data_IF_135925870033
#
_entry.id   IF_135925870033
#
_cell.length_a   1.000
_cell.length_b   1.000
_cell.length_c   1.000
_cell.angle_alpha   90.00
_cell.angle_beta   90.00
_cell.angle_gamma   90.00
#
_symmetry.space_group_name_H-M   'P 1'
#
loop_
_entity.id
_entity.type
_entity.pdbx_description
1 polymer ?
#
# COMPACT_ATOMS: atom_id res chain seq x y z
N UNK A 1 14.63 21.70 17.33
CA UNK A 1 15.41 23.13 16.64
C UNK A 1 16.27 22.39 15.09
N UNK A 2 15.78 22.35 13.90
CA UNK A 2 16.55 22.18 12.72
C UNK A 2 17.21 23.10 12.86
N UNK A 3 18.79 22.80 12.03
CA UNK A 3 19.50 23.55 11.77
C UNK A 3 20.46 23.22 10.61
N UNK A 4 20.61 23.55 9.63
CA UNK A 4 21.43 23.13 8.44
C UNK A 4 23.07 23.90 8.33
N UNK A 5 23.80 22.69 8.78
CA UNK A 5 25.43 22.91 8.81
C UNK A 5 25.62 23.13 7.06
N UNK A 6 26.92 24.37 7.45
CA UNK A 6 27.38 24.92 6.20
C UNK A 6 27.86 23.56 6.06
N UNK A 7 27.97 22.76 4.75
CA UNK A 7 28.74 21.72 4.32
C UNK A 7 30.16 22.46 3.97
N UNK A 8 31.32 22.20 4.41
CA UNK A 8 32.86 22.32 3.92
C UNK A 8 33.44 23.30 4.31
N UNK A 9 32.99 23.73 5.63
CA UNK A 9 34.07 25.04 6.39
C UNK A 9 33.64 24.63 7.98
N UNK A 10 34.48 23.09 8.55
CA UNK A 10 34.72 23.26 9.59
C UNK A 10 35.70 23.07 9.98
N UNK A 11 36.47 24.41 10.07
CA UNK A 11 38.03 25.02 10.03
C UNK A 11 38.47 24.66 11.81
N UNK A 12 40.19 24.08 11.74
CA UNK A 12 40.55 24.00 12.50
C UNK A 12 40.59 25.38 14.42
N UNK A 13 40.37 26.29 13.89
CA UNK A 13 39.97 27.46 14.52
C UNK A 13 38.42 27.68 14.91
N UNK A 14 37.60 26.72 14.86
CA UNK A 14 36.13 26.53 14.64
C UNK A 14 36.03 25.71 16.32
N UNK A 15 36.22 26.43 17.31
CA UNK A 15 35.50 24.97 18.33
C UNK A 15 33.90 24.39 18.10
N UNK A 16 33.42 25.08 16.86
CA UNK A 16 31.87 23.97 16.73
C UNK A 16 31.57 23.91 15.45
N UNK A 17 31.16 23.27 14.90
CA UNK A 17 30.86 23.43 13.10
C UNK A 17 29.82 24.85 12.94
N UNK A 18 29.94 25.42 12.31
CA UNK A 18 29.58 26.74 11.91
C UNK A 18 27.88 25.73 11.02
N UNK A 19 26.58 26.45 11.58
CA UNK A 19 25.21 26.47 11.01
C UNK A 19 24.83 27.41 10.45
N UNK A 20 24.02 27.66 9.20
CA UNK A 20 22.78 28.80 8.69
C UNK A 20 21.62 28.15 8.85
N UNK A 21 20.39 29.09 8.71
CA UNK A 21 19.15 27.97 8.29
C UNK A 21 18.75 27.91 9.76
N UNK A 22 18.91 28.14 10.55
CA UNK A 22 18.09 28.11 12.33
C UNK A 22 16.59 27.84 12.12
N UNK A 23 15.62 27.03 12.98
CA UNK A 23 14.53 26.59 12.16
C UNK A 23 13.77 26.44 13.86
N UNK A 24 13.20 27.07 14.51
CA UNK A 24 12.11 26.45 15.46
C UNK A 24 11.38 25.72 15.32
N UNK A 25 11.59 24.68 16.01
CA UNK A 25 10.04 23.54 15.49
C UNK A 25 9.00 24.28 16.53
N UNK A 26 10.05 23.91 18.26
CA UNK A 26 9.27 24.45 19.33
C UNK A 26 9.45 24.04 20.72
N UNK A 27 8.41 23.84 21.83
CA UNK A 27 9.49 23.69 22.94
C UNK A 27 9.53 22.22 23.19
N UNK A 28 10.50 21.75 23.52
CA UNK A 28 10.78 20.11 23.81
C UNK A 28 9.91 19.63 24.90
N UNK A 29 9.54 17.98 24.72
CA UNK A 29 9.29 17.30 25.78
C UNK A 29 6.98 18.17 25.28
N UNK A 30 7.12 17.98 23.95
CA UNK A 30 6.05 18.46 23.41
C UNK A 30 5.70 17.42 22.46
N UNK A 31 4.36 16.15 22.24
CA UNK A 31 4.37 15.28 21.37
C UNK A 31 4.75 15.96 20.17
N UNK A 32 3.79 16.96 19.31
CA UNK A 32 3.66 17.17 18.07
C UNK A 32 5.02 17.72 17.98
N UNK A 33 6.04 18.29 18.96
CA UNK A 33 6.99 18.79 18.17
C UNK A 33 8.58 18.00 18.16
N UNK A 34 8.19 17.12 19.10
CA UNK A 34 9.47 16.12 19.10
C UNK A 34 8.83 15.44 18.10
N UNK A 35 8.07 14.55 17.55
CA UNK A 35 7.56 13.78 16.28
C UNK A 35 7.64 14.48 15.28
N UNK A 36 7.28 16.24 14.91
CA UNK A 36 8.09 16.93 13.99
C UNK A 36 9.19 16.94 13.84
N UNK A 37 10.34 17.28 14.92
CA UNK A 37 11.76 16.86 15.06
C UNK A 37 11.80 15.63 14.28
N UNK A 38 11.23 14.35 14.69
CA UNK A 38 11.81 12.93 14.54
C UNK A 38 11.59 13.15 12.74
N UNK A 39 10.40 13.58 12.46
CA UNK A 39 10.49 13.18 11.05
C UNK A 39 11.64 13.73 9.97
N UNK A 40 11.88 15.27 10.65
CA UNK A 40 12.35 16.47 10.02
C UNK A 40 14.22 15.23 9.85
N UNK A 41 14.58 15.18 11.06
CA UNK A 41 15.81 14.60 11.54
C UNK A 41 16.18 12.84 10.65
N UNK A 42 15.10 12.42 10.25
CA UNK A 42 14.71 11.11 9.57
C UNK A 42 14.44 12.01 7.82
N UNK A 43 14.24 12.98 7.68
CA UNK A 43 13.93 12.57 6.15
C UNK A 43 12.73 12.36 5.64
N UNK A 44 12.05 12.44 6.30
CA UNK A 44 10.65 11.75 6.09
C UNK A 44 9.29 12.70 5.79
N UNK A 45 9.49 12.53 4.55
CA UNK A 45 8.21 12.96 3.69
C UNK A 45 6.91 13.15 4.40
N UNK A 46 6.46 14.29 5.05
CA UNK A 46 5.29 14.61 6.07
C UNK A 46 4.17 15.31 5.61
N UNK A 47 4.66 16.22 4.60
CA UNK A 47 3.64 17.09 3.69
C UNK A 47 2.32 16.36 2.95
N UNK A 48 1.18 17.28 2.68
CA UNK A 48 0.27 17.11 2.09
C UNK A 48 0.51 17.43 0.30
N UNK A 49 -0.18 15.87 0.48
CA UNK A 49 -0.16 15.27 -1.58
C UNK A 49 -0.20 16.40 -2.00
N UNK A 50 0.86 16.95 -3.27
CA UNK A 50 0.33 18.07 -4.55
C UNK A 50 -0.31 17.87 -5.25
N UNK A 51 -0.98 19.00 -5.58
CA UNK A 51 -2.49 18.91 -6.41
C UNK A 51 -2.10 18.40 -7.39
N UNK A 52 -1.46 18.37 -8.25
CA UNK A 52 -1.16 17.05 -9.49
C UNK A 52 -1.55 16.02 -9.36
N UNK A 53 -0.54 15.37 -8.00
CA UNK A 53 -0.94 13.84 -7.24
C UNK A 53 -2.12 13.55 -7.03
N UNK A 54 -2.82 14.48 -6.38
CA UNK A 54 -4.33 14.32 -6.10
C UNK A 54 -5.08 14.11 -7.22
N UNK A 55 -4.79 15.30 -8.25
CA UNK A 55 -5.56 15.09 -9.84
C UNK A 55 -5.66 13.82 -10.28
N UNK A 56 -4.19 13.23 -10.49
CA UNK A 56 -3.52 11.83 -10.97
C UNK A 56 -4.83 10.67 -10.63
N UNK A 57 -4.73 10.78 -9.07
CA UNK A 57 -5.40 9.66 -8.36
C UNK A 57 -6.78 10.31 -8.53
N UNK A 58 -7.23 10.96 -8.29
CA UNK A 58 -8.56 11.18 -8.80
C UNK A 58 -8.99 11.07 -10.36
N UNK A 59 -8.29 11.33 -11.15
CA UNK A 59 -8.42 10.10 -12.63
C UNK A 59 -8.15 8.60 -12.28
N UNK A 60 -7.23 8.40 -11.66
CA UNK A 60 -7.36 6.51 -11.64
C UNK A 60 -8.66 6.27 -11.20
N UNK A 61 -9.44 6.60 -9.80
CA UNK A 61 -10.18 6.16 -9.71
C UNK A 61 -11.58 6.68 -10.13
N UNK A 62 -11.65 7.53 -10.85
CA UNK A 62 -13.17 8.09 -11.34
C UNK A 62 -14.17 7.29 -11.91
N UNK A 63 -14.15 6.27 -12.76
CA UNK A 63 -14.94 5.75 -13.22
C UNK A 63 -15.23 4.11 -12.68
N UNK A 64 -14.46 4.18 -11.47
CA UNK A 64 -15.40 3.32 -10.37
C UNK A 64 -15.74 3.93 -9.31
N UNK A 65 -16.33 5.17 -9.09
CA UNK A 65 -16.40 6.10 -8.01
C UNK A 65 -18.00 5.66 -7.38
N UNK A 66 -18.11 5.12 -6.67
CA UNK A 66 -20.31 5.07 -5.96
C UNK A 66 -20.09 5.90 -4.88
N UNK A 67 -21.78 5.77 -4.66
CA UNK A 67 -21.84 6.65 -3.46
C UNK A 67 -22.45 5.30 -2.49
N UNK A 68 -21.81 5.17 -1.27
CA UNK A 68 -22.47 4.38 -0.31
C UNK A 68 -23.78 4.80 0.09
N UNK A 69 -24.10 3.73 0.84
CA UNK A 69 -25.36 4.17 2.08
C UNK A 69 -25.40 4.97 3.12
N UNK A 70 -24.29 5.01 3.36
CA UNK A 70 -23.92 5.87 4.96
C UNK A 70 -23.48 7.49 3.75
N UNK A 71 -23.85 7.94 2.48
CA UNK A 71 -23.22 9.35 1.83
C UNK A 71 -21.36 9.01 1.94
N UNK A 72 -20.76 8.14 2.57
CA UNK A 72 -19.77 8.02 2.10
C UNK A 72 -18.82 7.51 0.78
N UNK A 73 -17.91 8.02 -0.19
CA UNK A 73 -17.70 7.69 -1.17
C UNK A 73 -16.83 6.19 -1.53
N UNK A 74 -17.23 5.56 -2.47
CA UNK A 74 -16.97 4.03 -2.39
C UNK A 74 -16.37 4.20 -3.69
N UNK A 75 -16.00 2.42 -4.03
CA UNK A 75 -14.95 2.32 -5.41
C UNK A 75 -15.58 0.86 -5.67
N UNK A 76 -15.97 0.72 -6.87
CA UNK A 76 -15.89 -0.55 -7.14
C UNK A 76 -15.70 -0.73 -8.89
N UNK A 77 -15.14 -1.98 -9.14
CA UNK A 77 -14.64 -2.10 -10.63
C UNK A 77 -15.61 -1.81 -11.94
N UNK A 78 -15.87 -1.09 -12.67
CA UNK A 78 -16.87 -1.63 -13.71
C UNK A 78 -16.46 -3.10 -14.96
N UNK A 79 -17.88 -3.14 -15.17
CA UNK A 79 -17.40 -4.36 -15.84
C UNK A 79 -16.09 -4.65 -16.91
N UNK A 80 -15.55 -3.44 -17.57
CA UNK A 80 -14.74 -3.44 -18.77
C UNK A 80 -13.28 -4.13 -17.81
N UNK A 81 -13.48 -3.28 -16.85
CA UNK A 81 -12.16 -4.05 -15.83
C UNK A 81 -12.03 -5.48 -15.60
N UNK A 82 -13.12 -5.90 -15.50
CA UNK A 82 -13.54 -7.94 -15.50
C UNK A 82 -12.61 -7.99 -16.43
N UNK A 83 -12.18 -7.38 -18.12
CA UNK A 83 -11.71 -8.02 -18.84
C UNK A 83 -10.63 -8.59 -19.20
N UNK A 84 -9.98 -9.89 -18.88
CA UNK A 84 -9.08 -10.87 -18.96
C UNK A 84 -8.59 -11.14 -17.45
N UNK A 85 -9.80 -11.21 -16.33
CA UNK A 85 -9.27 -11.47 -15.10
C UNK A 85 -9.83 -12.39 -14.54
N UNK A 86 -9.16 -12.97 -13.80
CA UNK A 86 -9.91 -14.71 -13.14
C UNK A 86 -10.93 -14.38 -12.19
N UNK A 87 -12.12 -14.83 -12.24
CA UNK A 87 -13.42 -14.30 -11.31
C UNK A 87 -13.19 -15.39 -9.81
N UNK A 88 -12.79 -14.49 -8.70
CA UNK A 88 -12.45 -15.35 -7.55
C UNK A 88 -13.61 -14.80 -6.70
N UNK A 89 -15.03 -14.31 -6.70
CA UNK A 89 -15.73 -14.20 -6.29
C UNK A 89 -16.90 -14.91 -5.72
N UNK A 90 -17.19 -16.34 -6.66
CA UNK A 90 -17.68 -17.53 -5.74
C UNK A 90 -16.56 -18.30 -4.38
N UNK A 91 -15.20 -17.82 -4.18
CA UNK A 91 -14.50 -17.98 -3.26
C UNK A 91 -15.22 -17.35 -1.83
N UNK A 92 -14.56 -18.09 -0.80
CA UNK A 92 -14.49 -17.61 0.75
C UNK A 92 -13.13 -16.70 0.64
N UNK A 93 -12.84 -15.65 0.61
CA UNK A 93 -11.67 -14.99 0.56
C UNK A 93 -12.06 -14.47 1.72
N UNK A 94 -10.70 -14.05 2.55
CA UNK A 94 -11.09 -12.95 3.86
C UNK A 94 -9.61 -12.48 4.17
N UNK A 95 -9.51 -11.38 4.64
CA UNK A 95 -8.40 -11.18 5.78
C UNK A 95 -7.78 -11.03 6.80
N UNK A 96 -7.02 -11.20 7.25
CA UNK A 96 -5.96 -11.07 8.72
C UNK A 96 -5.50 -10.17 9.27
N UNK A 97 -5.99 -8.58 9.72
CA UNK A 97 -5.69 -7.81 9.90
C UNK A 97 -5.48 -7.48 11.47
N UNK A 98 -4.67 -6.54 12.15
CA UNK A 98 -5.03 -5.59 13.38
C UNK A 98 -6.56 -4.65 13.24
N UNK A 99 -7.15 -4.76 14.24
CA UNK A 99 -8.26 -4.29 14.08
C UNK A 99 -8.62 -2.36 14.12
N UNK A 100 -7.43 -2.29 13.99
CA UNK A 100 -7.22 -0.70 13.31
C UNK A 100 -6.73 -0.07 11.50
N UNK A 101 -6.40 -1.58 11.38
CA UNK A 101 -5.62 -1.60 9.69
C UNK A 101 -6.74 -0.63 8.73
N UNK A 102 -6.79 -0.33 8.01
CA UNK A 102 -7.66 0.75 7.01
C UNK A 102 -7.49 0.05 5.37
N UNK A 103 -5.61 -0.08 5.38
CA UNK A 103 -5.36 -0.34 4.29
C UNK A 103 -4.93 -2.20 3.61
N UNK A 104 -6.07 -2.30 3.48
CA UNK A 104 -5.90 -3.80 3.26
C UNK A 104 -5.48 -4.55 2.18
N UNK A 105 -3.69 -4.99 2.25
CA UNK A 105 -3.39 -5.33 1.06
C UNK A 105 -3.39 -6.45 0.54
N UNK A 106 -3.14 -7.99 1.60
CA UNK A 106 -3.70 -9.54 1.28
C UNK A 106 -5.10 -10.17 1.91
N UNK A 107 -5.61 -11.04 0.90
CA UNK A 107 -6.46 -11.53 1.19
C UNK A 107 -5.93 -12.85 1.02
N UNK A 108 -6.84 -13.84 1.40
CA UNK A 108 -6.27 -15.36 1.73
C UNK A 108 -8.16 -16.07 1.24
N UNK A 109 -7.49 -17.63 0.15
CA UNK A 109 -8.67 -18.22 0.50
C UNK A 109 -7.88 -19.76 0.44
N UNK A 110 -8.96 -20.85 1.04
CA UNK A 110 -8.10 -22.31 1.23
C UNK A 110 -9.89 -22.86 1.18
N UNK A 111 -9.99 -24.03 0.20
CA UNK A 111 -10.66 -24.35 -0.74
C UNK A 111 -10.20 -26.39 -1.06
N UNK A 112 -10.92 -27.27 -0.36
CA UNK A 112 -10.67 -28.46 -0.43
C UNK A 112 -10.86 -28.93 -1.91
N UNK A 113 -9.90 -29.70 -2.69
CA UNK A 113 -10.14 -29.97 -3.95
C UNK A 113 -10.67 -31.79 -3.76
N UNK A 114 -11.14 -32.01 -4.79
CA UNK A 114 -11.83 -33.69 -5.29
C UNK A 114 -10.60 -34.80 -4.89
N UNK A 115 -9.89 -34.39 -4.90
CA UNK A 115 -8.19 -35.63 -5.46
C UNK A 115 -7.32 -35.28 -3.70
N UNK A 116 -8.11 -34.40 -2.71
CA UNK A 116 -7.79 -34.40 -0.85
C UNK A 116 -6.53 -34.04 -1.38
N UNK A 117 -6.55 -32.88 -2.02
CA UNK A 117 -5.69 -31.54 -1.81
C UNK A 117 -6.17 -30.70 -1.69
N UNK A 118 -5.24 -29.46 -1.16
CA UNK A 118 -6.22 -27.56 -0.53
C UNK A 118 -5.45 -26.97 -2.13
N UNK A 119 -6.49 -25.73 -2.72
CA UNK A 119 -6.29 -24.79 -3.05
C UNK A 119 -6.21 -24.34 -2.17
N UNK A 120 -4.98 -23.25 -2.70
CA UNK A 120 -4.63 -21.75 -1.39
C UNK A 120 -4.24 -21.18 -2.24
N UNK A 121 -5.17 -19.52 -2.12
CA UNK A 121 -4.74 -18.37 -3.03
C UNK A 121 -4.55 -17.10 -2.17
N UNK A 122 -3.27 -16.37 -2.08
CA UNK A 122 -3.28 -14.99 -2.00
C UNK A 122 -4.06 -14.51 -3.29
N UNK A 123 -4.30 -13.25 -2.68
CA UNK A 123 -4.97 -12.06 -3.48
C UNK A 123 -4.49 -11.07 -3.05
N UNK A 124 -3.55 -10.06 -3.66
CA UNK A 124 -2.77 -9.11 -3.28
C UNK A 124 -3.67 -8.31 -4.04
N UNK A 125 -3.53 -6.59 -3.29
CA UNK A 125 -4.47 -5.81 -3.79
C UNK A 125 -3.63 -4.86 -5.07
N UNK A 126 -4.59 -4.60 -6.29
CA UNK A 126 -3.67 -4.48 -7.39
C UNK A 126 -3.26 -3.05 -7.49
N UNK A 127 -2.44 -2.48 -7.06
CA UNK A 127 -2.24 -0.94 -7.18
C UNK A 127 -1.58 -0.78 -8.08
N UNK A 128 -1.01 -1.75 -9.01
CA UNK A 128 -0.36 -1.59 -10.43
C UNK A 128 -1.67 -1.02 -11.51
N UNK A 129 -2.56 -1.72 -11.04
CA UNK A 129 -4.31 -0.99 -11.83
C UNK A 129 -4.02 0.63 -12.22
N UNK A 130 -3.83 1.16 -10.55
CA UNK A 130 -4.33 2.37 -10.56
C UNK A 130 -2.90 3.49 -10.91
N UNK A 131 -1.67 3.15 -10.38
CA UNK A 131 -0.57 3.88 -10.33
C UNK A 131 -0.09 3.44 -11.18
N UNK A 132 0.46 4.29 -12.40
CA UNK A 132 1.04 4.38 -13.62
C UNK A 132 2.40 4.90 -13.57
N UNK A 133 3.04 3.83 -14.55
CA UNK A 133 4.63 4.51 -14.38
C UNK A 133 5.03 5.94 -14.56
N UNK A 134 5.42 6.68 -14.18
CA UNK A 134 5.67 7.83 -14.89
C UNK A 134 4.89 9.34 -14.60
N UNK A 135 3.36 8.64 -14.06
CA UNK A 135 2.66 9.38 -13.38
C UNK A 135 2.93 10.59 -12.35
N UNK A 136 2.45 11.11 -11.70
CA UNK A 136 3.00 12.20 -10.45
C UNK A 136 2.23 11.42 -9.26
N UNK A 137 1.46 10.55 -9.39
CA UNK A 137 1.22 10.14 -7.91
C UNK A 137 2.57 8.88 -7.87
N UNK A 138 2.94 8.17 -8.92
CA UNK A 138 3.91 6.86 -8.92
C UNK A 138 5.34 7.89 -8.69
N UNK A 139 5.85 9.12 -9.05
CA UNK A 139 7.10 10.17 -8.48
C UNK A 139 6.63 10.28 -7.16
N UNK A 140 5.49 10.68 -6.80
CA UNK A 140 5.55 10.89 -4.94
C UNK A 140 6.08 9.15 -4.62
N UNK A 141 5.02 8.47 -4.65
CA UNK A 141 5.39 7.11 -4.46
C UNK A 141 6.49 6.39 -4.24
N UNK A 142 7.43 7.06 -5.07
CA UNK A 142 8.77 6.71 -5.16
C UNK A 142 9.49 7.43 -4.05
N UNK A 143 8.90 8.68 -3.86
CA UNK A 143 9.59 9.61 -3.49
C UNK A 143 9.34 9.11 -2.02
N UNK A 144 7.80 9.03 -1.28
CA UNK A 144 7.89 8.33 -0.27
C UNK A 144 8.39 6.90 0.38
N UNK A 145 8.77 5.86 -0.91
CA UNK A 145 9.24 4.92 -0.24
C UNK A 145 8.12 3.58 0.26
N UNK A 146 8.01 4.46 1.25
CA UNK A 146 6.86 3.41 2.17
C UNK A 146 5.64 4.06 3.22
N UNK A 147 4.94 3.36 3.47
CA UNK A 147 3.97 4.36 4.48
C UNK A 147 4.63 4.52 5.97
N UNK A 148 5.27 5.46 6.55
CA UNK A 148 5.34 5.36 8.03
C UNK A 148 4.37 5.89 8.97
N UNK A 149 4.50 4.57 10.14
CA UNK A 149 3.76 4.05 10.98
C UNK A 149 4.39 4.77 12.52
N UNK A 150 3.53 5.47 13.14
CA UNK A 150 3.78 5.75 14.11
C UNK A 150 3.00 5.85 15.10
N UNK A 151 3.28 5.74 16.30
CA UNK A 151 2.24 5.37 17.78
C UNK A 151 1.07 5.64 17.43
N UNK A 152 0.82 6.99 17.10
CA UNK A 152 -0.23 7.88 17.04
C UNK A 152 -1.01 8.25 15.97
N UNK A 153 -0.20 8.22 14.54
CA UNK A 153 -0.53 8.61 13.52
C UNK A 153 0.32 8.22 12.41
N UNK A 154 -0.12 7.72 10.89
CA UNK A 154 0.09 7.18 9.70
C UNK A 154 0.79 8.52 8.80
N UNK A 155 2.02 8.06 8.15
CA UNK A 155 2.57 8.69 7.05
C UNK A 155 2.10 8.01 5.36
N UNK A 156 1.11 8.39 5.13
CA UNK A 156 0.78 7.34 3.87
C UNK A 156 1.93 7.53 2.92
N UNK A 157 2.14 6.36 2.14
CA UNK A 157 2.94 6.73 0.96
C UNK A 157 1.53 7.11 -0.60
N UNK A 158 0.60 6.64 -0.16
CA UNK A 158 -0.74 6.89 -1.80
C UNK A 158 -1.78 8.03 -0.90
N UNK A 159 -2.09 8.44 -1.62
CA UNK A 159 -3.35 9.31 -1.27
C UNK A 159 -4.34 8.15 -0.81
N UNK A 160 -5.27 8.63 0.01
CA UNK A 160 -6.43 7.87 0.82
C UNK A 160 -7.57 7.18 -0.34
N UNK A 161 -7.85 8.20 -1.32
CA UNK A 161 -8.99 7.53 -2.03
C UNK A 161 -8.36 5.95 -2.67
N UNK A 162 -7.12 5.99 -3.17
CA UNK A 162 -6.52 5.05 -3.47
C UNK A 162 -6.18 4.09 -2.60
N UNK A 163 -5.60 3.98 -1.38
CA UNK A 163 -4.75 3.00 -0.34
C UNK A 163 -6.69 2.55 0.73
N UNK A 164 -7.22 3.42 1.17
CA UNK A 164 -7.91 3.74 2.06
C UNK A 164 -9.42 2.29 1.38
N UNK A 165 -9.76 3.30 0.30
CA UNK A 165 -10.41 3.00 -0.59
C UNK A 165 -10.66 1.79 -1.91
N UNK A 166 -10.17 2.69 -2.98
CA UNK A 166 -10.14 1.78 -4.21
C UNK A 166 -9.18 0.31 -4.21
N UNK A 167 -8.13 0.31 -3.73
CA UNK A 167 -7.25 -0.52 -3.67
C UNK A 167 -7.12 -1.76 -2.15
N UNK A 168 -7.64 -1.08 -0.96
CA UNK A 168 -7.86 -2.00 -0.07
C UNK A 168 -9.16 -3.26 -0.27
N UNK A 169 -8.13 -4.00 0.20
CA UNK A 169 -9.67 -4.91 0.46
C UNK A 169 -10.25 -5.40 1.50
N UNK A 170 -11.29 -4.64 1.25
CA UNK A 170 -12.43 -4.31 2.22
C UNK A 170 -13.49 -5.13 2.27
N UNK A 171 -14.33 -5.71 2.94
CA UNK A 171 -15.39 -6.35 3.00
C UNK A 171 -16.15 -6.26 2.11
N UNK A 172 -17.14 -7.36 1.26
CA UNK A 172 -18.32 -7.48 0.99
C UNK A 172 -18.10 -6.26 -0.20
N UNK A 173 -17.42 -6.14 -0.56
CA UNK A 173 -17.49 -5.34 -1.93
C UNK A 173 -16.28 -6.15 -2.80
N UNK A 174 -16.65 -5.62 -4.61
CA UNK A 174 -15.37 -5.99 -5.21
C UNK A 174 -14.45 -5.38 -5.35
N UNK A 175 -13.15 -6.23 -5.42
CA UNK A 175 -12.11 -5.22 -5.67
C UNK A 175 -11.23 -5.84 -6.74
N UNK A 176 -10.20 -5.50 -7.25
CA UNK A 176 -8.86 -5.58 -8.20
C UNK A 176 -7.73 -6.14 -7.29
N UNK A 177 -7.51 -7.63 -7.45
CA UNK A 177 -5.89 -8.42 -7.40
C UNK A 177 -5.48 -8.61 -8.25
N UNK A 178 -4.56 -8.98 -7.59
CA UNK A 178 -3.51 -9.91 -8.20
C UNK A 178 -3.40 -10.61 -7.86
N UNK A 179 -3.89 -12.07 -8.27
CA UNK A 179 -3.31 -14.00 -7.13
C UNK A 179 -1.98 -14.39 -7.59
N UNK A 180 -1.63 -15.27 -6.78
CA UNK A 180 -1.23 -16.51 -6.60
C UNK A 180 -1.72 -17.48 -5.65
N UNK A 181 -1.65 -18.48 -6.56
CA UNK A 181 -3.08 -19.80 -6.22
C UNK A 181 -1.62 -21.33 -6.42
N UNK A 182 -1.97 -21.63 -5.49
CA UNK A 182 -1.21 -22.85 -5.44
C UNK A 182 -2.18 -24.12 -4.72
N UNK A 183 -1.86 -25.43 -5.64
CA UNK A 183 -2.43 -26.55 -5.44
C UNK A 183 -1.33 -27.15 -4.42
N UNK A 184 -1.64 -27.91 -3.00
CA UNK A 184 -1.01 -28.06 -2.19
C UNK A 184 -1.64 -29.65 -1.30
N UNK A 185 -0.62 -30.15 -1.08
CA UNK A 185 -0.85 -31.37 -0.05
C UNK A 185 -1.23 -30.92 1.36
N UNK A 186 -2.22 -31.67 1.80
CA UNK A 186 -2.57 -31.57 3.21
C UNK A 186 -1.31 -30.90 4.64
N UNK A 187 -0.01 -31.56 3.95
CA UNK A 187 0.73 -31.21 4.95
C UNK A 187 1.80 -29.74 4.62
N UNK A 188 1.35 -29.23 3.47
CA UNK A 188 1.81 -27.97 2.95
C UNK A 188 3.00 -27.81 2.11
N UNK A 189 3.05 -29.24 1.90
CA UNK A 189 3.99 -29.73 -0.03
C UNK A 189 3.35 -29.30 -0.98
N UNK A 190 4.21 -28.81 -1.97
CA UNK A 190 3.85 -29.05 -3.43
C UNK A 190 4.44 -29.97 -3.86
N UNK A 191 3.54 -31.09 -4.80
CA UNK A 191 3.77 -32.16 -5.49
C UNK A 191 5.09 -31.97 -6.17
N UNK A 192 6.19 -33.34 -6.25
CA UNK A 192 7.28 -32.77 -6.88
C UNK A 192 7.46 -32.71 -8.42
N UNK A 193 8.36 -32.35 -9.11
CA UNK A 193 7.92 -31.64 -10.78
C UNK A 193 7.97 -33.06 -11.81
N UNK A 194 8.73 -34.61 -10.55
CA UNK A 194 8.71 -35.22 -11.38
C UNK A 194 7.36 -36.19 -11.86
N UNK A 195 6.37 -35.68 -12.50
CA UNK A 195 4.80 -36.07 -12.90
C UNK A 195 3.75 -35.07 -13.71
N UNK A 196 4.05 -33.90 -13.84
CA UNK A 196 3.55 -32.83 -14.13
C UNK A 196 2.36 -32.82 -15.27
N UNK A 197 1.22 -33.02 -14.70
CA UNK A 197 -0.09 -32.83 -15.55
C UNK A 197 -0.17 -31.30 -15.70
N UNK A 198 -0.93 -30.55 -16.78
CA UNK A 198 -0.42 -29.24 -17.18
C UNK A 198 -1.12 -28.38 -15.84
N UNK A 199 -1.75 -28.92 -14.89
CA UNK A 199 -2.98 -28.24 -14.26
C UNK A 199 -2.29 -27.86 -12.71
N UNK A 200 -1.36 -28.90 -12.37
CA UNK A 200 -0.35 -28.75 -11.31
C UNK A 200 0.78 -27.93 -10.74
N UNK A 201 0.76 -26.65 -11.76
CA UNK A 201 1.61 -25.19 -11.88
C UNK A 201 0.69 -24.52 -11.05
N UNK A 202 1.54 -23.31 -10.03
CA UNK A 202 1.14 -22.51 -9.69
C UNK A 202 0.71 -21.58 -10.54
N UNK A 203 -0.38 -20.71 -10.53
CA UNK A 203 -0.84 -20.02 -11.48
C UNK A 203 -0.88 -18.35 -10.71
N UNK A 204 -0.34 -17.76 -11.44
CA UNK A 204 -0.20 -15.90 -11.00
C UNK A 204 -0.86 -15.53 -11.78
N UNK A 205 -1.64 -14.39 -11.92
CA UNK A 205 -2.53 -13.42 -12.49
C UNK A 205 -3.44 -12.50 -11.58
N UNK A 206 -4.32 -12.05 -12.67
CA UNK A 206 -5.02 -10.79 -12.67
C UNK A 206 -6.46 -11.60 -12.58
#
# INVERSE_FOLDING_TARGET
YTAEYIYGSWKVEHNWPPCCNVQFIGRSCNVENETLALLEDNGVNHGDFDASVLRDVQTAVESGLTLRSDQEMGWSPTPDMYEGRRDYRKQRIFTIDPTTAKDLDDALHITELDDGRVEIGVHIADVSYFVRPDSGVDGEAQRRATTVYLVDRVIPMLPKPLCEIACSLNENVERLAFSCVWRMNKDGTLENRAGKTKGDEVWYGR
#
